data_IF_963496704171
#
_entry.id   IF_963496704171
#
_cell.length_a   1.000
_cell.length_b   1.000
_cell.length_c   1.000
_cell.angle_alpha   90.00
_cell.angle_beta   90.00
_cell.angle_gamma   90.00
#
_symmetry.space_group_name_H-M   'P 1'
#
loop_
_entity.id
_entity.type
_entity.pdbx_description
1 polymer ?
#
# COMPACT_ATOMS: atom_id res chain seq x y z
N UNK A 1 -61.12 5.65 2.44
CA UNK A 1 -60.44 5.92 0.62
C UNK A 1 -58.91 6.33 1.22
N UNK A 2 -58.30 5.76 0.25
CA UNK A 2 -57.16 5.85 -0.40
C UNK A 2 -56.07 6.40 0.66
N UNK A 3 -54.85 5.53 1.09
CA UNK A 3 -53.75 5.61 1.51
C UNK A 3 -52.45 5.80 0.07
N UNK A 4 -52.21 6.54 -0.18
CA UNK A 4 -51.11 6.75 -1.19
C UNK A 4 -49.89 7.46 -0.95
N UNK A 5 -49.07 6.72 -0.40
CA UNK A 5 -47.42 6.27 0.02
C UNK A 5 -46.76 6.45 -1.10
N UNK A 6 -46.02 7.75 -1.53
CA UNK A 6 -45.51 8.27 -2.48
C UNK A 6 -44.30 7.27 -2.69
N UNK A 7 -44.34 6.02 -3.48
CA UNK A 7 -42.54 5.02 -3.64
C UNK A 7 -41.98 5.82 -4.38
N UNK A 8 -41.09 6.42 -3.99
CA UNK A 8 -39.71 7.23 -4.94
C UNK A 8 -38.88 5.91 -5.25
N UNK A 9 -39.23 5.13 -5.97
CA UNK A 9 -38.13 4.25 -6.39
C UNK A 9 -36.78 4.70 -6.58
N UNK A 10 -35.80 4.83 -5.22
CA UNK A 10 -34.51 5.06 -5.40
C UNK A 10 -33.47 3.89 -6.00
N UNK A 11 -33.24 4.38 -7.14
CA UNK A 11 -32.07 3.56 -7.98
C UNK A 11 -31.42 2.98 -7.18
N UNK A 12 -31.15 1.43 -6.64
CA UNK A 12 -29.93 1.24 -5.98
C UNK A 12 -28.74 1.01 -7.22
N UNK A 13 -27.95 2.41 -6.86
CA UNK A 13 -26.69 1.90 -7.54
C UNK A 13 -26.07 1.14 -6.23
N UNK A 14 -25.31 0.12 -6.64
CA UNK A 14 -24.59 -1.09 -5.57
C UNK A 14 -24.56 -0.05 -4.47
N UNK A 15 -24.51 -0.42 -3.42
CA UNK A 15 -23.44 0.43 -2.81
C UNK A 15 -22.09 -1.10 -2.39
N UNK A 16 -21.40 -0.26 -3.18
CA UNK A 16 -20.11 -1.32 -2.51
C UNK A 16 -19.83 -1.10 -1.48
N UNK A 17 -19.90 -2.15 -0.88
CA UNK A 17 -19.45 -2.65 0.52
C UNK A 17 -17.75 -1.89 0.92
N UNK A 18 -17.69 -0.80 1.36
CA UNK A 18 -16.45 -0.23 1.68
C UNK A 18 -15.80 -1.00 2.98
N UNK A 19 -14.77 -1.89 2.71
CA UNK A 19 -14.05 -2.05 4.08
C UNK A 19 -12.69 -1.31 4.42
N UNK A 20 -12.74 -1.20 6.01
CA UNK A 20 -11.69 -0.37 6.30
C UNK A 20 -10.01 -1.12 5.74
N UNK A 21 -9.42 -1.46 5.38
CA UNK A 21 -8.13 -2.13 5.62
C UNK A 21 -6.52 -1.37 5.34
N UNK A 22 -5.92 -1.39 6.80
CA UNK A 22 -5.26 -0.28 7.51
C UNK A 22 -6.18 0.89 7.54
N UNK A 23 -5.40 2.10 7.23
CA UNK A 23 -5.53 3.14 7.36
C UNK A 23 -6.61 3.47 6.10
N UNK A 24 -7.07 2.66 5.19
CA UNK A 24 -7.43 3.28 3.78
C UNK A 24 -8.95 2.46 4.13
N UNK A 25 -9.92 2.96 2.93
CA UNK A 25 -11.32 2.70 2.82
C UNK A 25 -11.26 1.96 1.64
N UNK A 26 -11.03 0.85 1.28
CA UNK A 26 -11.16 -0.34 0.14
C UNK A 26 -12.40 -0.80 0.21
N UNK A 27 -13.02 -0.93 -1.40
CA UNK A 27 -14.09 -1.80 -1.90
C UNK A 27 -13.91 -3.18 -1.06
N UNK A 28 -14.85 -3.83 -0.43
CA UNK A 28 -14.68 -5.10 -0.27
C UNK A 28 -14.18 -6.28 -1.07
N UNK A 29 -14.12 -6.14 -2.49
CA UNK A 29 -14.54 -6.78 -3.56
C UNK A 29 -12.72 -6.81 -4.15
N UNK A 30 -11.92 -5.73 -3.32
CA UNK A 30 -10.75 -5.47 -4.02
C UNK A 30 -10.30 -5.72 -2.60
N UNK A 31 -10.44 -5.63 -1.72
CA UNK A 31 -9.69 -5.62 -0.45
C UNK A 31 -8.84 -7.11 -0.23
N UNK A 32 -9.60 -7.83 -0.39
CA UNK A 32 -8.29 -9.11 -0.44
C UNK A 32 -7.88 -9.42 -1.37
N UNK A 33 -8.02 -8.75 -2.88
CA UNK A 33 -6.49 -8.41 -3.55
C UNK A 33 -5.69 -7.49 -2.89
N UNK A 34 -6.33 -6.26 -2.64
CA UNK A 34 -4.81 -5.55 -2.23
C UNK A 34 -4.40 -6.17 -0.52
N UNK A 35 -4.67 -6.50 0.20
CA UNK A 35 -4.19 -7.66 1.25
C UNK A 35 -2.84 -8.85 0.65
N UNK A 36 -3.45 -9.18 0.01
CA UNK A 36 -2.29 -10.41 -0.91
C UNK A 36 -1.26 -9.66 -1.66
N UNK A 37 -1.72 -8.52 -2.39
CA UNK A 37 -0.95 -7.68 -3.08
C UNK A 37 0.12 -7.19 -2.49
N UNK A 38 -0.18 -6.42 -1.46
CA UNK A 38 0.09 -5.35 -0.45
C UNK A 38 1.60 -6.83 0.38
N UNK A 39 0.92 -7.78 1.23
CA UNK A 39 1.45 -8.69 1.69
C UNK A 39 2.84 -9.18 0.78
N UNK A 40 2.61 -9.39 -0.44
CA UNK A 40 3.84 -9.92 -1.20
C UNK A 40 4.81 -8.54 -2.19
N UNK A 41 3.67 -7.80 -1.96
CA UNK A 41 5.04 -6.60 -2.38
C UNK A 41 6.22 -6.10 -1.40
N UNK A 42 5.57 -6.20 0.27
CA UNK A 42 6.06 -5.87 1.40
C UNK A 42 7.50 -6.88 1.51
N UNK A 43 6.65 -8.19 1.20
CA UNK A 43 7.71 -9.57 1.61
C UNK A 43 9.09 -8.79 0.88
N UNK A 44 8.71 -9.17 -0.83
CA UNK A 44 9.95 -8.71 -1.60
C UNK A 44 10.67 -7.83 -1.56
N UNK A 45 9.67 -6.36 -0.82
CA UNK A 45 10.32 -5.35 -0.89
C UNK A 45 11.60 -5.20 0.82
N UNK A 46 11.24 -6.01 1.49
CA UNK A 46 11.96 -6.37 2.97
C UNK A 46 13.00 -7.01 2.33
N UNK A 47 12.63 -8.15 1.44
CA UNK A 47 13.48 -9.02 1.13
C UNK A 47 14.92 -8.41 0.14
N UNK A 48 14.56 -7.33 -0.35
CA UNK A 48 15.36 -6.78 -1.24
C UNK A 48 15.95 -5.62 -0.20
N UNK A 49 15.22 -5.15 0.59
CA UNK A 49 16.01 -4.04 1.68
C UNK A 49 16.90 -4.55 2.71
N UNK A 50 16.28 -5.81 3.04
CA UNK A 50 17.78 -6.52 4.32
C UNK A 50 18.86 -7.43 3.43
N UNK A 51 19.10 -7.36 1.95
CA UNK A 51 19.93 -7.72 1.45
C UNK A 51 20.69 -6.27 0.95
N UNK A 52 20.30 -5.05 1.06
CA UNK A 52 21.01 -4.16 0.98
C UNK A 52 21.57 -3.47 2.43
N UNK A 53 20.80 -2.80 3.11
CA UNK A 53 20.72 -2.21 4.39
C UNK A 53 20.72 -3.30 5.81
N UNK A 54 21.53 -2.53 6.68
CA UNK A 54 21.66 -3.16 8.27
C UNK A 54 20.64 -3.71 8.74
N UNK A 55 19.33 -3.04 8.47
CA UNK A 55 18.04 -3.09 9.56
C UNK A 55 17.01 -2.51 8.73
N UNK A 56 15.80 -2.98 8.06
CA UNK A 56 14.69 -2.47 7.94
C UNK A 56 13.15 -3.61 8.84
N UNK A 57 12.87 -2.57 9.10
CA UNK A 57 11.38 -2.98 10.50
C UNK A 57 9.96 -2.74 9.71
N UNK A 58 8.72 -3.12 9.73
CA UNK A 58 7.96 -3.07 10.05
C UNK A 58 7.22 -1.65 10.92
N UNK A 59 6.71 -0.74 10.05
CA UNK A 59 5.97 0.63 10.86
C UNK A 59 4.12 0.19 10.81
N UNK A 60 3.85 1.12 11.78
CA UNK A 60 2.76 1.15 11.46
C UNK A 60 2.03 2.54 11.96
N UNK A 61 1.68 3.54 11.18
CA UNK A 61 1.57 5.13 10.94
C UNK A 61 -0.44 4.95 11.36
N UNK A 62 -0.50 5.53 12.05
CA UNK A 62 -2.07 5.70 12.20
C UNK A 62 -2.96 6.50 11.01
N UNK A 63 -2.06 7.13 10.47
CA UNK A 63 -2.68 8.31 9.29
C UNK A 63 -2.24 7.39 7.80
N UNK A 64 -0.90 6.70 7.37
CA UNK A 64 -0.38 6.86 6.37
C UNK A 64 -0.52 4.89 6.30
N UNK A 65 -0.78 4.58 7.62
CA UNK A 65 -0.92 2.75 7.41
C UNK A 65 0.02 2.27 7.90
N UNK A 66 0.46 0.88 7.58
CA UNK A 66 1.53 0.28 7.51
C UNK A 66 2.45 0.64 6.70
N UNK A 67 3.87 0.16 6.91
CA UNK A 67 5.18 0.71 6.02
C UNK A 67 6.12 0.01 6.71
N UNK A 68 7.27 0.02 5.62
CA UNK A 68 8.82 -0.61 6.18
C UNK A 68 9.68 0.63 6.20
N UNK A 69 9.89 0.88 7.18
CA UNK A 69 11.21 1.68 7.59
C UNK A 69 12.82 1.19 7.46
N UNK A 70 14.14 1.95 6.44
CA UNK A 70 15.23 1.16 6.07
C UNK A 70 16.02 1.74 6.97
N UNK A 71 16.84 1.19 7.79
CA UNK A 71 17.80 2.07 8.63
C UNK A 71 19.42 1.47 8.02
N UNK A 72 20.18 2.47 8.06
CA UNK A 72 22.05 2.60 7.96
C UNK A 72 22.67 2.02 8.55
N UNK A 73 24.07 1.20 8.58
CA UNK A 73 24.70 1.39 9.69
C UNK A 73 25.13 1.46 10.81
N UNK A 74 24.73 2.88 11.01
CA UNK A 74 24.23 4.51 12.23
C UNK A 74 23.03 3.57 12.80
N UNK A 75 22.41 2.83 12.83
CA UNK A 75 20.96 2.58 13.19
C UNK A 75 20.14 4.17 12.98
N UNK A 76 20.34 4.72 11.65
CA UNK A 76 19.49 6.31 11.13
C UNK A 76 18.36 5.64 10.50
N UNK A 77 17.19 6.05 10.50
CA UNK A 77 16.17 5.80 9.67
C UNK A 77 16.66 7.07 8.27
N UNK A 78 17.09 5.91 7.26
CA UNK A 78 17.11 6.54 6.18
C UNK A 78 15.97 7.05 5.22
N UNK A 79 15.21 5.88 5.09
CA UNK A 79 12.95 6.54 4.03
C UNK A 79 12.50 5.38 5.12
N UNK A 80 11.16 5.57 4.75
CA UNK A 80 10.22 4.64 4.82
C UNK A 80 9.03 4.17 3.77
N UNK A 81 9.29 3.36 3.25
CA UNK A 81 8.11 2.93 2.12
C UNK A 81 6.74 2.64 2.33
N UNK A 82 5.35 3.44 2.79
CA UNK A 82 4.24 3.03 3.39
C UNK A 82 3.88 2.17 2.33
N UNK A 83 3.15 1.35 2.50
CA UNK A 83 2.47 0.19 1.78
C UNK A 83 0.83 0.46 1.73
N UNK A 84 0.41 1.72 0.83
CA UNK A 84 -0.39 1.98 0.92
C UNK A 84 -0.98 1.62 -0.76
N UNK A 85 -2.37 1.72 -0.73
CA UNK A 85 -2.94 1.22 -1.67
C UNK A 85 -2.55 1.39 -3.86
N UNK A 86 -1.74 3.13 -3.35
CA UNK A 86 -1.41 3.95 -4.99
C UNK A 86 0.36 3.22 -4.94
N UNK A 87 0.76 2.80 -3.65
CA UNK A 87 2.18 2.10 -3.91
C UNK A 87 2.27 1.03 -4.28
N UNK A 88 1.12 0.20 -3.61
CA UNK A 88 0.85 -1.25 -3.88
C UNK A 88 0.76 -1.64 -5.15
N UNK A 89 -0.42 -0.44 -5.82
CA UNK A 89 -0.80 -0.95 -7.43
C UNK A 89 0.26 -0.77 -8.17
N UNK A 90 1.31 0.52 -7.76
CA UNK A 90 2.65 0.81 -8.80
C UNK A 90 3.40 -0.09 -8.78
N UNK A 91 4.15 -0.61 -7.25
CA UNK A 91 4.89 -1.94 -6.81
C UNK A 91 4.78 -2.78 -7.57
N UNK A 92 2.74 -3.35 -7.86
CA UNK A 92 2.88 -4.43 -8.12
C UNK A 92 2.76 -4.59 -9.93
N UNK A 93 2.49 -3.46 -10.28
CA UNK A 93 2.70 -3.53 -12.00
C UNK A 93 4.40 -3.08 -12.10
N UNK A 94 5.13 -2.84 -11.35
CA UNK A 94 6.19 -2.95 -11.97
C UNK A 94 6.73 -4.80 -11.52
N UNK A 95 6.33 -4.92 -10.15
CA UNK A 95 6.37 -6.62 -10.41
C UNK A 95 6.27 -7.41 -11.13
N UNK A 96 5.09 -7.22 -11.82
CA UNK A 96 4.46 -7.72 -12.90
C UNK A 96 5.04 -7.99 -14.38
N UNK A 97 5.89 -6.60 -14.30
CA UNK A 97 6.91 -6.37 -15.22
C UNK A 97 8.23 -6.86 -15.39
N UNK A 98 8.93 -8.30 -13.85
CA UNK A 98 9.70 -8.35 -13.28
C UNK A 98 10.58 -6.24 -13.04
N UNK A 99 10.13 -6.08 -12.77
CA UNK A 99 10.59 -4.29 -12.57
C UNK A 99 10.66 -3.79 -10.79
N UNK A 100 10.04 -4.45 -10.58
CA UNK A 100 9.63 -4.32 -8.76
C UNK A 100 11.07 -3.30 -8.20
N UNK A 101 12.21 -4.68 -8.29
CA UNK A 101 13.68 -4.07 -7.81
C UNK A 101 14.13 -2.65 -8.00
N UNK A 102 13.96 -2.35 -9.76
CA UNK A 102 14.15 -1.16 -10.44
C UNK A 102 13.00 0.02 -9.71
N UNK A 103 12.07 -0.80 -9.74
CA UNK A 103 11.16 0.66 -8.83
C UNK A 103 11.42 0.97 -7.53
N UNK A 104 11.98 -0.03 -6.57
CA UNK A 104 12.36 0.27 -5.10
C UNK A 104 13.64 1.25 -5.12
N UNK A 105 14.56 0.72 -6.14
CA UNK A 105 15.73 1.33 -6.74
C UNK A 105 15.42 3.33 -6.67
N UNK A 106 14.84 3.05 -7.74
CA UNK A 106 13.68 4.82 -7.94
C UNK A 106 13.84 5.37 -6.73
N UNK A 107 12.61 4.72 -5.82
CA UNK A 107 12.05 4.89 -4.68
C UNK A 107 13.16 5.73 -3.88
N UNK A 108 14.03 4.46 -3.48
CA UNK A 108 15.43 5.38 -2.89
C UNK A 108 15.92 6.37 -3.22
N UNK A 109 16.45 6.52 -4.59
CA UNK A 109 17.06 7.79 -5.17
C UNK A 109 15.92 9.06 -5.20
N UNK A 110 14.48 8.52 -5.00
CA UNK A 110 13.54 9.94 -4.68
C UNK A 110 13.95 10.41 -3.35
N UNK A 111 14.14 8.89 -2.68
CA UNK A 111 14.27 9.56 -0.87
C UNK A 111 15.61 10.64 -0.77
N UNK A 112 16.40 10.68 -1.31
CA UNK A 112 17.86 10.89 -1.52
C UNK A 112 18.94 10.47 -1.08
N UNK A 113 18.75 8.96 -0.72
CA UNK A 113 19.73 8.08 -0.18
C UNK A 113 20.90 7.85 -1.58
N UNK A 114 20.85 8.21 -2.35
CA UNK A 114 21.72 8.46 -3.44
C UNK A 114 22.03 9.61 -3.59
N UNK A 115 22.91 10.69 -2.87
CA UNK A 115 23.67 11.61 -3.29
C UNK A 115 24.71 11.03 -4.25
N UNK A 116 24.56 11.51 -5.78
CA UNK A 116 25.98 11.43 -6.30
C UNK A 116 27.55 11.60 -5.78
#
# INVERSE_FOLDING_TARGET
MAKQAAKRKQGSKKAETMVQVDAYLIPEAQAAMYQTLRQAVADEAQAFWQERYHRVEWIQDPDEGQGLVVYNEAEERLFCFYLNPQNISQAQIARDKDQLAKYLLRFEEEQGILED
#
